data_IF_431354499734
#
_entry.id   IF_431354499734
#
_cell.length_a   1.000
_cell.length_b   1.000
_cell.length_c   1.000
_cell.angle_alpha   90.00
_cell.angle_beta   90.00
_cell.angle_gamma   90.00
#
_symmetry.space_group_name_H-M   'P 1'
#
loop_
_entity.id
_entity.type
_entity.pdbx_description
1 polymer ?
#
# COMPACT_ATOMS: atom_id res chain seq x y z
N UNK A 1 -13.06 7.19 19.97
CA UNK A 1 -12.48 8.30 19.42
C UNK A 1 -12.08 7.69 18.02
N UNK A 2 -12.92 7.65 16.50
CA UNK A 2 -12.70 6.94 15.58
C UNK A 2 -11.90 7.41 14.93
N UNK A 3 -10.23 7.49 14.51
CA UNK A 3 -9.91 8.02 13.31
C UNK A 3 -8.79 9.02 13.23
N UNK A 4 -9.20 10.36 14.72
CA UNK A 4 -8.38 11.64 13.84
C UNK A 4 -7.01 11.50 13.41
N UNK A 5 -6.49 10.70 14.44
CA UNK A 5 -4.89 10.49 14.45
C UNK A 5 -4.28 10.13 12.47
N UNK A 6 -5.28 9.11 12.07
CA UNK A 6 -4.93 8.93 10.66
C UNK A 6 -5.29 10.21 9.75
N UNK A 7 -5.99 10.83 10.27
CA UNK A 7 -6.70 11.81 9.29
C UNK A 7 -5.78 13.10 9.62
N UNK A 8 -5.35 13.36 10.58
CA UNK A 8 -4.04 13.84 11.12
C UNK A 8 -2.79 13.43 10.28
N UNK A 9 -2.30 12.63 10.42
CA UNK A 9 -0.98 12.03 9.85
C UNK A 9 -1.28 12.19 8.09
N UNK A 10 -2.36 11.98 7.67
CA UNK A 10 -2.66 11.76 6.40
C UNK A 10 -2.52 13.72 5.97
N UNK A 11 -3.35 14.17 6.57
CA UNK A 11 -2.85 15.92 6.11
C UNK A 11 -1.42 16.08 6.18
N UNK A 12 -0.49 15.94 7.34
CA UNK A 12 0.86 16.07 7.77
C UNK A 12 1.38 15.52 6.31
N UNK A 13 1.36 14.25 5.95
CA UNK A 13 1.75 13.69 5.22
C UNK A 13 1.59 14.68 3.67
N UNK A 14 0.28 15.05 3.20
CA UNK A 14 0.32 15.43 2.32
C UNK A 14 0.73 17.09 2.36
N UNK A 15 1.02 17.51 3.27
CA UNK A 15 1.68 18.56 3.53
C UNK A 15 2.73 18.54 3.08
N UNK A 16 4.00 17.74 3.83
CA UNK A 16 4.98 17.49 3.59
C UNK A 16 5.26 16.98 1.99
N UNK A 17 4.55 16.55 1.52
CA UNK A 17 4.78 15.72 0.16
C UNK A 17 4.20 16.86 -1.24
N UNK A 18 3.66 17.70 -0.88
CA UNK A 18 2.82 18.37 -1.96
C UNK A 18 2.45 19.84 -1.61
N UNK A 19 3.09 20.27 -0.75
CA UNK A 19 2.86 21.55 0.24
C UNK A 19 1.04 22.46 0.79
N UNK A 20 0.20 20.95 0.54
CA UNK A 20 -1.16 21.17 1.02
C UNK A 20 -1.51 20.07 2.05
N UNK A 21 -2.34 20.75 2.71
CA UNK A 21 -3.47 20.24 3.97
C UNK A 21 -4.47 19.17 2.92
N UNK A 22 -4.85 17.90 3.17
CA UNK A 22 -6.27 17.59 3.12
C UNK A 22 -7.15 17.26 3.82
N UNK A 23 -8.42 17.00 3.86
CA UNK A 23 -9.05 15.92 4.83
C UNK A 23 -9.76 15.34 4.64
N UNK A 24 -9.61 14.21 4.88
CA UNK A 24 -10.40 12.79 4.97
C UNK A 24 -11.12 12.67 5.54
N UNK A 25 -12.15 11.93 5.31
CA UNK A 25 -13.52 11.30 5.64
C UNK A 25 -13.22 9.80 6.55
N UNK A 26 -13.89 9.78 7.48
CA UNK A 26 -13.76 8.41 8.04
C UNK A 26 -13.13 7.23 7.22
N UNK A 27 -13.96 7.05 6.26
CA UNK A 27 -14.24 5.88 5.19
C UNK A 27 -13.24 6.61 3.95
N UNK A 28 -12.55 7.41 4.12
CA UNK A 28 -11.56 7.95 2.73
C UNK A 28 -10.35 7.21 2.87
N UNK A 29 -9.91 6.67 1.82
CA UNK A 29 -8.56 6.73 1.68
C UNK A 29 -7.58 7.56 0.91
N UNK A 30 -6.23 7.83 1.26
CA UNK A 30 -5.32 8.76 0.29
C UNK A 30 -5.02 7.77 -0.56
N UNK A 31 -5.62 8.57 -2.22
CA UNK A 31 -5.04 7.76 -2.77
C UNK A 31 -3.93 8.96 -3.80
N UNK A 32 -2.47 8.06 -4.00
CA UNK A 32 -1.25 9.33 -4.29
C UNK A 32 -0.55 8.59 -5.27
N UNK A 33 0.02 9.19 -6.03
CA UNK A 33 1.09 8.59 -7.42
C UNK A 33 2.18 8.98 -6.71
N UNK A 34 3.01 8.14 -6.86
CA UNK A 34 4.47 8.23 -6.11
C UNK A 34 5.51 6.96 -7.82
N UNK A 35 6.40 7.52 -7.93
CA UNK A 35 7.02 7.02 -8.82
C UNK A 35 6.72 6.44 -9.50
N UNK A 36 5.10 6.58 -10.47
CA UNK A 36 4.60 6.29 -11.73
C UNK A 36 3.92 4.99 -11.10
N UNK A 37 3.33 4.85 -10.05
CA UNK A 37 2.78 3.87 -9.45
C UNK A 37 1.63 4.29 -8.80
N UNK A 38 0.25 4.16 -8.63
CA UNK A 38 -1.26 4.53 -7.63
C UNK A 38 -0.66 4.03 -6.61
N UNK A 39 -0.80 4.69 -5.57
CA UNK A 39 -0.50 3.65 -4.17
C UNK A 39 -1.97 4.52 -3.09
N UNK A 40 -3.04 3.71 -2.67
CA UNK A 40 -3.89 3.71 -1.52
C UNK A 40 -3.23 3.47 -0.16
N UNK A 41 -3.46 4.75 0.80
CA UNK A 41 -3.34 4.54 2.21
C UNK A 41 -4.44 4.40 2.85
N UNK A 42 -4.75 3.52 3.48
CA UNK A 42 -6.57 3.53 4.46
C UNK A 42 -5.98 3.07 5.50
N UNK A 43 -7.01 3.76 6.30
CA UNK A 43 -6.98 3.28 8.13
C UNK A 43 -7.13 1.86 8.06
N UNK A 44 -6.17 0.97 9.10
CA UNK A 44 -6.36 -0.22 8.94
C UNK A 44 -7.64 -0.71 9.93
N UNK A 45 -8.13 0.35 11.00
CA UNK A 45 -9.26 -0.13 11.45
C UNK A 45 -10.66 0.00 11.14
N UNK A 46 -10.65 -0.13 9.52
CA UNK A 46 -11.99 -0.72 9.03
C UNK A 46 -12.06 -1.68 8.24
N UNK A 47 -10.21 -2.62 8.49
CA UNK A 47 -10.83 -4.05 8.77
C UNK A 47 -10.20 -5.11 10.31
N UNK A 48 -10.76 -3.90 11.30
CA UNK A 48 -9.99 -4.34 12.79
C UNK A 48 -8.60 -4.39 13.17
N UNK A 49 -7.67 -3.53 12.10
CA UNK A 49 -6.36 -3.62 12.48
C UNK A 49 -6.26 -1.96 13.14
N UNK A 50 -6.82 -1.69 14.43
CA UNK A 50 -6.57 -0.52 15.06
C UNK A 50 -4.63 -0.33 15.53
N UNK A 51 -5.12 1.46 14.90
CA UNK A 51 -3.83 1.58 15.08
C UNK A 51 -2.55 1.41 14.15
N UNK A 52 -3.20 0.98 12.96
CA UNK A 52 -2.53 0.32 11.82
C UNK A 52 -3.21 1.29 10.46
N UNK A 53 -1.96 1.37 9.66
CA UNK A 53 -2.13 2.21 8.41
C UNK A 53 -2.14 0.56 7.39
N UNK A 54 -3.14 0.75 6.50
CA UNK A 54 -2.73 -0.07 5.22
C UNK A 54 -1.81 0.79 4.13
N UNK A 55 -1.10 0.22 3.25
CA UNK A 55 -0.37 0.46 1.96
C UNK A 55 -1.05 -0.60 0.82
N UNK A 56 -1.93 -0.04 -0.10
CA UNK A 56 -1.99 -0.97 -1.29
C UNK A 56 -1.65 -0.45 -2.50
N UNK A 57 -1.28 -1.10 -3.62
CA UNK A 57 -1.14 -0.91 -4.82
C UNK A 57 -0.91 -2.04 -5.90
N UNK A 58 -1.79 -1.30 -6.63
CA UNK A 58 -2.20 -2.47 -7.82
C UNK A 58 -0.90 -2.55 -8.46
N UNK A 59 -0.90 -4.08 -8.47
CA UNK A 59 0.46 -4.86 -9.33
C UNK A 59 0.10 -5.20 -11.10
N UNK A 60 -0.92 -5.80 -10.86
CA UNK A 60 -1.63 -6.62 -12.67
C UNK A 60 -3.34 -6.44 -12.57
N UNK A 61 -4.34 -6.70 -13.21
CA UNK A 61 -5.21 -6.30 -13.42
C UNK A 61 -5.84 -7.54 -12.78
N UNK A 62 -5.44 -8.89 -13.24
CA UNK A 62 -5.15 -10.47 -12.66
C UNK A 62 -3.74 -11.32 -12.78
N UNK A 63 -3.87 -11.94 -11.89
CA UNK A 63 -3.19 -13.15 -11.63
C UNK A 63 -3.53 -13.91 -11.16
N UNK A 64 -3.21 -15.54 -11.76
CA UNK A 64 -3.71 -17.17 -11.49
C UNK A 64 -3.20 -16.98 -9.76
N UNK A 65 -4.30 -17.80 -9.09
CA UNK A 65 -4.25 -18.41 -7.76
C UNK A 65 -2.80 -18.74 -7.82
N UNK A 66 -2.22 -19.85 -8.13
CA UNK A 66 -1.19 -20.28 -7.95
C UNK A 66 -0.09 -19.67 -8.42
N UNK A 67 0.00 -18.49 -9.33
CA UNK A 67 1.36 -17.64 -8.89
C UNK A 67 1.18 -16.48 -7.90
N UNK A 68 0.01 -16.14 -7.38
CA UNK A 68 -0.29 -15.34 -6.30
C UNK A 68 -0.22 -16.29 -4.72
N UNK A 69 -0.31 -17.56 -4.87
CA UNK A 69 0.42 -18.38 -3.81
C UNK A 69 2.22 -18.37 -3.68
N UNK A 70 2.48 -18.88 -4.94
CA UNK A 70 3.98 -18.85 -5.28
C UNK A 70 4.67 -17.21 -4.72
N UNK A 71 4.36 -16.39 -5.09
CA UNK A 71 4.65 -14.95 -4.80
C UNK A 71 4.78 -14.98 -3.28
N UNK A 72 3.63 -14.99 -2.22
CA UNK A 72 3.64 -15.03 -1.28
C UNK A 72 4.50 -16.07 -0.45
N UNK A 73 4.59 -17.23 -1.16
CA UNK A 73 5.82 -18.06 -0.57
C UNK A 73 7.11 -17.38 -0.66
N UNK A 74 7.16 -16.25 -1.49
CA UNK A 74 8.89 -16.01 -1.57
C UNK A 74 9.21 -14.94 -0.49
N UNK A 75 9.10 -15.25 1.09
CA UNK A 75 9.41 -14.18 1.62
C UNK A 75 10.59 -13.33 1.42
N UNK A 76 11.25 -13.49 0.70
CA UNK A 76 12.44 -12.00 0.32
C UNK A 76 12.06 -11.62 -0.81
N UNK A 77 10.82 -11.99 -1.67
CA UNK A 77 10.70 -11.11 -2.27
C UNK A 77 9.41 -9.81 -2.05
N UNK A 78 8.60 -10.56 -1.05
CA UNK A 78 7.47 -10.10 -0.33
C UNK A 78 7.58 -8.90 0.77
N UNK A 79 8.82 -9.32 1.42
CA UNK A 79 8.74 -9.04 3.13
C UNK A 79 8.05 -9.04 3.78
N UNK A 80 7.56 -7.99 4.06
CA UNK A 80 6.54 -8.33 5.40
C UNK A 80 5.01 -7.62 4.44
N UNK A 81 4.96 -7.91 3.46
CA UNK A 81 3.42 -8.06 2.77
C UNK A 81 3.18 -9.30 1.77
N UNK A 82 1.96 -8.63 1.31
CA UNK A 82 1.28 -9.99 0.74
C UNK A 82 0.93 -9.55 -0.43
N UNK A 83 0.57 -10.46 -1.70
CA UNK A 83 -0.31 -9.87 -2.60
C UNK A 83 -1.31 -10.90 -2.46
N UNK A 84 -2.93 -9.64 -2.65
CA UNK A 84 -4.19 -10.43 -2.78
C UNK A 84 -4.89 -9.30 -3.95
N UNK A 85 -6.07 -10.07 -4.32
CA UNK A 85 -6.70 -9.61 -4.88
C UNK A 85 -7.96 -8.59 -4.20
N UNK A 86 -8.15 -7.22 -4.84
CA UNK A 86 -8.54 -6.24 -3.72
C UNK A 86 -9.64 -5.62 -4.99
N UNK A 87 -10.80 -6.07 -5.07
CA UNK A 87 -12.29 -5.80 -5.48
C UNK A 87 -11.58 -4.94 -7.00
N UNK A 88 -12.27 -3.89 -7.17
CA UNK A 88 -11.77 -3.03 -8.52
C UNK A 88 -10.39 -2.83 -8.52
N UNK A 89 -9.15 -2.81 -7.99
CA UNK A 89 -8.17 -2.88 -7.95
C UNK A 89 -6.89 -4.00 -8.40
N UNK A 90 -7.98 -4.98 -9.02
CA UNK A 90 -7.29 -6.24 -9.43
C UNK A 90 -6.25 -6.84 -8.22
N UNK A 91 -5.21 -7.47 -8.58
CA UNK A 91 -4.15 -8.01 -8.24
C UNK A 91 -3.39 -7.33 -7.13
N UNK A 92 -3.41 -6.86 -6.25
CA UNK A 92 -2.55 -5.59 -5.51
C UNK A 92 -1.39 -6.15 -4.80
N UNK A 93 -0.73 -5.47 -4.42
CA UNK A 93 0.90 -5.61 -3.14
C UNK A 93 0.03 -4.96 -1.95
N UNK A 94 -0.21 -5.43 -0.35
CA UNK A 94 -1.00 -5.16 0.28
C UNK A 94 0.26 -5.14 1.58
N UNK A 95 0.61 -3.99 2.17
CA UNK A 95 1.51 -3.97 3.51
C UNK A 95 1.07 -3.19 4.13
N UNK A 96 1.25 -3.26 5.90
CA UNK A 96 0.70 -2.63 6.81
C UNK A 96 2.26 -1.77 7.74
N UNK A 97 1.73 -0.74 8.49
CA UNK A 97 2.07 -0.95 9.64
C UNK A 97 1.86 -0.47 10.57
N UNK A 98 2.35 -0.51 11.64
CA UNK A 98 1.81 0.64 13.23
C UNK A 98 1.81 2.12 12.37
N UNK A 99 0.94 2.75 12.82
CA UNK A 99 0.50 4.59 12.44
C UNK A 99 1.39 4.99 13.10
N UNK A 100 2.37 5.88 12.61
CA UNK A 100 3.80 6.23 12.58
C UNK A 100 3.52 7.32 13.29
N UNK A 101 4.08 8.15 14.40
CA UNK A 101 4.13 9.59 14.58
C UNK A 101 4.30 10.81 14.02
N UNK A 102 4.83 10.32 12.84
CA UNK A 102 5.92 11.27 12.33
C UNK A 102 5.84 10.61 9.92
N UNK A 103 5.16 11.82 9.60
CA UNK A 103 4.37 11.62 8.39
C UNK A 103 5.74 10.92 7.18
N UNK A 104 7.28 11.45 7.80
CA UNK A 104 8.56 10.96 7.19
C UNK A 104 8.47 9.60 6.78
N UNK A 105 7.89 8.96 8.27
CA UNK A 105 8.17 7.37 8.31
C UNK A 105 7.23 6.39 7.62
N UNK A 106 6.39 7.44 6.84
CA UNK A 106 4.87 6.52 6.09
C UNK A 106 5.79 6.99 4.61
N UNK A 107 6.55 7.71 4.60
CA UNK A 107 6.89 8.23 3.33
C UNK A 107 8.12 7.18 2.46
N UNK A 108 9.09 7.06 4.09
CA UNK A 108 9.82 5.96 3.94
C UNK A 108 9.70 4.30 3.40
N UNK A 109 8.15 4.04 4.18
CA UNK A 109 7.40 2.90 3.98
C UNK A 109 6.95 2.78 2.37
N UNK A 110 6.36 3.99 1.79
CA UNK A 110 5.58 4.14 0.81
C UNK A 110 6.93 3.83 -0.11
N UNK A 111 8.21 4.61 -0.45
CA UNK A 111 9.45 4.49 -1.16
C UNK A 111 9.77 3.13 -1.07
N UNK A 112 9.98 2.32 -0.02
CA UNK A 112 10.18 1.10 -0.10
C UNK A 112 9.67 0.19 -0.30
N UNK A 113 8.45 0.17 -0.28
CA UNK A 113 6.34 -0.62 -0.97
C UNK A 113 6.56 -0.81 -2.65
N UNK A 114 7.03 0.53 -3.16
CA UNK A 114 7.10 1.07 -4.04
C UNK A 114 8.49 0.15 -5.00
N UNK A 115 9.61 0.37 -4.14
CA UNK A 115 10.64 -0.93 -4.56
C UNK A 115 10.66 -2.16 -4.51
N UNK A 116 9.35 -2.75 -3.75
CA UNK A 116 9.17 -4.62 -3.50
C UNK A 116 8.27 -4.33 -4.99
N UNK A 117 6.92 -3.64 -5.31
CA UNK A 117 6.34 -3.81 -6.29
C UNK A 117 7.24 -3.75 -7.36
N UNK A 118 8.15 -2.86 -7.97
CA UNK A 118 8.62 -3.15 -8.95
C UNK A 118 9.29 -4.42 -9.19
N UNK A 119 9.78 -4.65 -8.08
CA UNK A 119 10.60 -6.10 -8.49
C UNK A 119 9.23 -7.44 -8.29
N UNK A 120 8.31 -7.08 -8.10
CA UNK A 120 7.21 -7.94 -8.26
C UNK A 120 6.90 -8.05 -9.27
N UNK A 121 6.42 -6.72 -10.10
CA UNK A 121 6.30 -6.46 -11.61
C UNK A 121 7.37 -7.61 -12.61
N UNK A 122 8.38 -6.95 -11.85
CA UNK A 122 9.66 -7.82 -13.10
C UNK A 122 9.32 -9.28 -13.12
N UNK A 123 9.09 -9.47 -11.79
CA UNK A 123 9.11 -11.25 -11.88
C UNK A 123 7.75 -11.53 -12.63
N UNK A 124 6.71 -11.15 -12.34
CA UNK A 124 5.45 -11.51 -12.87
C UNK A 124 6.58 -11.66 -14.67
N UNK A 125 6.28 -10.43 -14.79
CA UNK A 125 7.07 -10.18 -16.29
C UNK A 125 7.73 -11.51 -16.85
N UNK A 126 8.62 -11.77 -16.39
CA UNK A 126 9.44 -12.68 -16.48
C UNK A 126 8.52 -14.54 -16.87
N UNK A 127 7.74 -14.62 -15.73
CA UNK A 127 7.37 -15.89 -15.39
C UNK A 127 5.62 -15.85 -16.03
N UNK A 128 5.41 -15.32 -17.30
CA UNK A 128 4.50 -15.07 -18.22
C UNK A 128 4.59 -14.99 -19.27
N UNK A 129 6.13 -14.91 -19.97
CA UNK A 129 6.95 -15.15 -20.86
C UNK A 129 8.00 -16.80 -21.24
N UNK A 130 7.31 -17.15 -19.91
CA UNK A 130 7.92 -18.60 -20.01
C UNK A 130 6.45 -19.70 -19.88
#
# INVERSE_FOLDING_TARGET
MANRKFQLLMSEFAQLTNGKSINLNADQSLACHYSGMDCYVEDGARIGLHGQILVIVPIVKKLAARQQVRLNSSFDLTRDGYVAEVKSYGCCFVRHLVAPEHPQVLLKFLSETVSVVNKLKSEITKNVAS
#
